data_IF_787752238604
#
_entry.id   IF_787752238604
#
_cell.length_a   1.000
_cell.length_b   1.000
_cell.length_c   1.000
_cell.angle_alpha   90.00
_cell.angle_beta   90.00
_cell.angle_gamma   90.00
#
_symmetry.space_group_name_H-M   'P 1'
#
loop_
_entity.id
_entity.type
_entity.pdbx_description
1 polymer ?
#
# COMPACT_ATOMS: atom_id res chain seq x y z
N UNK A 1 -18.46 -7.27 -16.09
CA UNK A 1 -17.37 -7.26 -17.47
C UNK A 1 -16.20 -8.29 -17.67
N UNK A 2 -16.10 -9.24 -18.49
CA UNK A 2 -14.66 -9.54 -19.04
C UNK A 2 -13.99 -8.03 -19.64
N UNK A 3 -12.65 -8.19 -19.14
CA UNK A 3 -11.46 -7.05 -19.61
C UNK A 3 -11.23 -7.45 -21.11
N UNK A 4 -12.09 -6.15 -22.36
CA UNK A 4 -11.18 -6.08 -23.56
C UNK A 4 -9.90 -6.49 -23.26
N UNK A 5 -9.25 -7.18 -24.53
CA UNK A 5 -7.70 -6.76 -24.76
C UNK A 5 -8.07 -5.40 -25.35
N UNK A 6 -6.79 -4.29 -24.90
CA UNK A 6 -6.83 -3.37 -25.76
C UNK A 6 -6.41 -3.48 -27.45
N UNK A 7 -6.67 -2.13 -28.21
CA UNK A 7 -6.61 -2.62 -29.25
C UNK A 7 -4.98 -2.15 -30.08
N UNK A 8 -3.72 -2.15 -28.94
CA UNK A 8 -2.90 -1.72 -29.58
C UNK A 8 -2.08 -1.85 -27.73
N UNK A 9 -0.73 -2.10 -27.93
CA UNK A 9 0.34 -2.35 -27.27
C UNK A 9 1.38 -2.27 -27.75
N UNK A 10 2.86 -1.95 -26.33
CA UNK A 10 4.18 -1.85 -26.93
C UNK A 10 4.32 -2.49 -27.62
N UNK A 11 5.54 -2.30 -28.70
CA UNK A 11 6.43 -3.50 -29.54
C UNK A 11 7.21 -4.71 -28.45
N UNK A 12 6.79 -5.54 -29.45
CA UNK A 12 7.58 -7.06 -28.75
C UNK A 12 6.68 -7.75 -27.61
N UNK A 13 5.20 -7.04 -27.61
CA UNK A 13 4.21 -7.92 -26.34
C UNK A 13 3.12 -8.27 -27.08
N UNK A 14 2.02 -8.96 -27.04
CA UNK A 14 1.34 -9.16 -27.28
C UNK A 14 -0.06 -8.14 -26.67
N UNK A 15 -1.26 -8.25 -27.22
CA UNK A 15 -2.42 -7.71 -26.82
C UNK A 15 -3.22 -8.32 -25.91
N UNK A 16 -2.90 -9.87 -25.66
CA UNK A 16 -3.30 -10.42 -24.68
C UNK A 16 -2.65 -10.88 -23.59
N UNK A 17 -1.51 -10.45 -23.78
CA UNK A 17 -0.37 -10.15 -22.65
C UNK A 17 -1.07 -8.62 -21.86
N UNK A 18 -1.27 -7.78 -22.51
CA UNK A 18 -0.86 -6.38 -21.85
C UNK A 18 -2.47 -6.97 -21.42
N UNK A 19 -3.40 -6.97 -21.76
CA UNK A 19 -4.66 -7.23 -21.35
C UNK A 19 -5.43 -7.77 -19.73
N UNK A 20 -3.94 -8.54 -19.69
CA UNK A 20 -4.03 -9.87 -18.17
C UNK A 20 -3.47 -8.79 -17.46
N UNK A 21 -2.35 -7.93 -17.84
CA UNK A 21 -1.52 -7.02 -16.58
C UNK A 21 -2.43 -5.76 -16.16
N UNK A 22 -2.84 -5.26 -17.40
CA UNK A 22 -3.86 -3.96 -17.59
C UNK A 22 -4.65 -4.04 -15.74
N UNK A 23 -5.20 -5.31 -15.63
CA UNK A 23 -6.16 -5.52 -14.27
C UNK A 23 -5.50 -5.13 -12.87
N UNK A 24 -4.17 -5.91 -13.09
CA UNK A 24 -3.48 -6.58 -12.03
C UNK A 24 -3.17 -4.57 -11.45
N UNK A 25 -2.50 -4.05 -12.65
CA UNK A 25 -1.84 -2.92 -11.85
C UNK A 25 -3.57 -1.82 -11.90
N UNK A 26 -4.54 -1.96 -12.26
CA UNK A 26 -5.41 -0.74 -12.13
C UNK A 26 -5.75 -1.42 -10.75
N UNK A 27 -5.63 -2.28 -10.00
CA UNK A 27 -5.81 -3.04 -8.58
C UNK A 27 -4.68 -2.32 -7.92
N UNK A 28 -3.31 -2.11 -8.23
CA UNK A 28 -2.25 -1.49 -7.76
C UNK A 28 -2.20 0.04 -7.46
N UNK A 29 -2.87 0.44 -8.58
CA UNK A 29 -3.25 2.17 -8.96
C UNK A 29 -4.34 1.90 -7.43
N UNK A 30 -5.29 1.57 -7.36
CA UNK A 30 -6.26 1.81 -6.31
C UNK A 30 -5.68 1.74 -5.01
N UNK A 31 -5.07 0.40 -4.83
CA UNK A 31 -4.46 0.26 -3.80
C UNK A 31 -3.31 1.39 -2.82
N UNK A 32 -2.76 2.00 -3.90
CA UNK A 32 -1.48 3.03 -3.47
C UNK A 32 -2.35 3.94 -3.13
N UNK A 33 -2.98 4.12 -4.20
CA UNK A 33 -4.43 5.76 -3.73
C UNK A 33 -4.67 5.96 -2.73
N UNK A 34 -5.51 4.91 -2.07
CA UNK A 34 -5.79 4.14 -0.70
C UNK A 34 -5.11 4.49 0.28
N UNK A 35 -3.66 4.02 0.18
CA UNK A 35 -2.49 4.02 1.22
C UNK A 35 -2.22 5.60 1.16
N UNK A 36 -1.96 6.30 0.41
CA UNK A 36 -1.45 7.92 0.31
C UNK A 36 -2.79 8.51 0.96
N UNK A 37 -4.03 8.29 0.98
CA UNK A 37 -5.14 8.69 1.56
C UNK A 37 -5.20 8.43 2.89
N UNK A 38 -4.84 7.66 3.45
CA UNK A 38 -4.72 6.57 4.32
C UNK A 38 -3.45 7.18 5.50
N UNK A 39 -1.95 7.06 4.70
CA UNK A 39 -1.31 7.83 4.94
C UNK A 39 -1.31 9.62 5.89
N UNK A 40 -2.26 9.89 4.71
CA UNK A 40 -2.43 11.62 4.88
C UNK A 40 -3.74 11.88 6.01
N UNK A 41 -4.30 10.88 6.02
CA UNK A 41 -5.65 10.74 7.60
C UNK A 41 -4.38 10.33 8.90
N UNK A 42 -3.68 9.42 8.70
CA UNK A 42 -3.19 9.32 10.16
C UNK A 42 -2.48 10.65 10.16
N UNK A 43 -1.45 10.92 9.48
CA UNK A 43 -0.59 12.17 9.77
C UNK A 43 -1.67 13.58 10.01
N UNK A 44 -2.93 13.40 9.50
CA UNK A 44 -3.85 14.82 10.76
C UNK A 44 -4.38 14.16 11.78
N UNK A 45 -4.37 13.05 12.15
CA UNK A 45 -4.93 12.65 13.42
C UNK A 45 -4.29 11.87 14.44
N UNK A 46 -2.63 11.87 14.29
CA UNK A 46 -1.41 11.43 15.09
C UNK A 46 -1.70 12.61 16.25
N UNK A 47 -1.44 11.46 17.58
CA UNK A 47 -1.57 12.90 18.79
C UNK A 47 -0.74 12.01 19.82
N UNK A 48 -0.02 12.90 20.50
CA UNK A 48 0.35 12.63 21.89
C UNK A 48 2.30 12.11 22.04
N UNK A 49 3.49 11.89 23.16
CA UNK A 49 4.09 12.36 23.48
C UNK A 49 5.13 11.90 21.63
N UNK A 50 4.67 10.92 20.96
CA UNK A 50 5.63 10.75 19.89
C UNK A 50 4.69 11.15 17.99
N UNK A 51 4.17 12.32 18.37
CA UNK A 51 3.51 13.28 17.33
C UNK A 51 4.55 13.33 16.07
N UNK A 52 5.39 14.14 16.54
CA UNK A 52 6.13 15.02 15.45
C UNK A 52 6.68 13.91 14.57
N UNK A 53 7.58 13.06 15.21
CA UNK A 53 8.18 11.89 14.58
C UNK A 53 7.14 11.61 13.56
N UNK A 54 6.18 11.00 13.76
CA UNK A 54 5.84 9.74 13.36
C UNK A 54 5.05 10.88 12.10
N UNK A 55 4.41 12.15 12.54
CA UNK A 55 4.02 12.81 11.61
C UNK A 55 4.90 13.52 10.22
N UNK A 56 5.97 14.09 10.64
CA UNK A 56 7.07 14.02 9.30
C UNK A 56 7.86 12.32 9.35
N UNK A 57 7.47 11.48 9.71
CA UNK A 57 7.76 10.32 9.10
C UNK A 57 6.95 10.21 7.97
N UNK A 58 5.75 10.07 7.98
CA UNK A 58 4.80 9.58 7.08
C UNK A 58 5.12 10.68 6.00
N UNK A 59 5.05 12.07 5.83
CA UNK A 59 5.21 12.89 4.58
C UNK A 59 6.11 12.01 3.36
N UNK A 60 7.33 12.14 3.56
CA UNK A 60 7.88 11.17 2.65
C UNK A 60 7.52 9.90 2.35
N UNK A 61 6.59 9.13 2.88
CA UNK A 61 6.08 8.41 2.31
C UNK A 61 4.75 8.33 1.44
N UNK A 62 4.21 9.49 1.57
CA UNK A 62 2.79 10.10 0.89
C UNK A 62 3.52 10.46 -0.33
N UNK A 63 4.43 11.14 -0.55
CA UNK A 63 5.13 11.55 -1.44
C UNK A 63 5.85 10.57 -2.35
N UNK A 64 6.57 9.48 -2.17
CA UNK A 64 6.52 8.22 -3.07
C UNK A 64 5.68 7.32 -3.41
N UNK A 65 4.79 7.06 -2.73
CA UNK A 65 3.33 6.20 -2.68
C UNK A 65 2.90 7.00 -3.54
N UNK A 66 2.54 8.32 -4.06
CA UNK A 66 2.03 9.14 -4.96
C UNK A 66 2.50 9.02 -6.57
N UNK A 67 3.69 9.29 -6.31
CA UNK A 67 4.74 8.77 -7.43
C UNK A 67 4.74 7.20 -8.09
N UNK A 68 4.38 6.03 -7.27
CA UNK A 68 4.22 4.70 -7.76
C UNK A 68 2.52 4.92 -8.14
N UNK A 69 1.92 5.52 -7.47
CA UNK A 69 0.82 5.68 -8.40
C UNK A 69 0.52 6.02 -9.65
N UNK A 70 1.48 7.07 -10.01
CA UNK A 70 1.57 7.68 -10.85
C UNK A 70 2.20 6.52 -12.01
N UNK A 71 3.43 5.68 -11.38
CA UNK A 71 4.15 5.58 -12.39
C UNK A 71 3.14 3.92 -12.91
N UNK A 72 2.21 3.79 -12.32
CA UNK A 72 1.27 2.73 -12.54
C UNK A 72 -0.03 2.98 -13.70
N UNK A 73 -0.39 4.61 -13.29
CA UNK A 73 -0.93 4.82 -14.54
C UNK A 73 -0.81 4.97 -15.69
N UNK A 74 0.67 5.52 -15.45
CA UNK A 74 1.11 5.82 -16.82
C UNK A 74 1.80 4.78 -17.64
N UNK A 75 2.05 3.60 -16.94
CA UNK A 75 2.14 1.97 -17.52
C UNK A 75 0.76 1.34 -18.03
N UNK A 76 -0.33 1.44 -17.54
CA UNK A 76 -1.42 1.70 -17.73
C UNK A 76 -1.89 1.85 -19.28
N UNK A 77 -1.47 3.07 -19.23
CA UNK A 77 -1.55 4.13 -20.45
C UNK A 77 -0.62 3.79 -22.10
N UNK A 78 0.75 3.34 -21.25
CA UNK A 78 1.62 2.33 -22.01
C UNK A 78 1.29 1.18 -22.66
N UNK A 79 0.22 0.40 -22.10
CA UNK A 79 -0.10 -0.50 -22.45
C UNK A 79 -1.39 -0.82 -23.20
N UNK A 80 -1.44 -0.04 -23.14
CA UNK A 80 -2.86 0.76 -23.93
C UNK A 80 -4.01 0.47 -23.35
N UNK A 81 -4.06 0.65 -22.23
CA UNK A 81 -5.28 0.54 -21.35
C UNK A 81 -5.38 2.02 -20.77
N UNK A 82 -6.76 2.15 -20.08
CA UNK A 82 -7.74 3.12 -19.73
C UNK A 82 -7.39 3.05 -17.96
N UNK A 83 -5.99 3.94 -17.37
CA UNK A 83 -6.31 3.77 -15.95
C UNK A 83 -7.19 4.99 -15.52
N UNK A 84 -8.13 4.48 -14.22
CA UNK A 84 -9.15 4.59 -13.53
C UNK A 84 -8.85 5.19 -12.02
N UNK A 85 -8.26 6.38 -12.47
CA UNK A 85 -7.41 7.09 -10.66
C UNK A 85 -8.64 7.68 -10.29
N UNK A 86 -9.99 7.72 -10.12
CA UNK A 86 -10.95 8.46 -9.78
C UNK A 86 -11.68 8.12 -8.14
N UNK A 87 -11.76 9.00 -7.26
CA UNK A 87 -11.77 8.29 -5.94
C UNK A 87 -13.42 7.50 -6.01
N UNK A 88 -14.55 8.01 -7.31
CA UNK A 88 -15.49 7.02 -7.65
C UNK A 88 -15.41 5.67 -7.82
N UNK A 89 -14.25 5.59 -8.79
CA UNK A 89 -13.82 4.53 -9.31
C UNK A 89 -12.92 3.57 -8.00
N UNK A 90 -12.35 4.25 -7.11
CA UNK A 90 -11.64 3.34 -6.19
C UNK A 90 -12.40 3.00 -5.49
N UNK A 91 -13.47 3.36 -4.82
CA UNK A 91 -14.35 3.15 -3.82
C UNK A 91 -15.76 2.17 -4.51
N UNK A 92 -15.98 2.19 -5.76
CA UNK A 92 -16.65 1.08 -6.36
C UNK A 92 -15.98 -0.28 -6.99
N UNK A 93 -14.38 -0.03 -7.16
CA UNK A 93 -13.70 -1.09 -6.95
C UNK A 93 -12.82 -2.02 -6.48
N UNK A 94 -12.37 -1.05 -5.28
CA UNK A 94 -12.11 -1.69 -4.03
C UNK A 94 -12.13 -3.07 -3.28
N UNK A 95 -12.02 -4.14 -2.38
CA UNK A 95 -12.13 -5.17 -1.86
C UNK A 95 -11.95 -5.01 -0.34
N UNK A 96 -11.40 -4.26 -0.04
CA UNK A 96 -10.99 -3.39 1.26
C UNK A 96 -11.93 -2.61 1.95
N UNK A 97 -11.67 -2.23 3.36
CA UNK A 97 -12.40 -1.05 4.29
C UNK A 97 -11.83 -0.19 4.36
N UNK A 98 -12.38 0.89 4.54
CA UNK A 98 -11.96 1.98 4.84
C UNK A 98 -11.05 1.97 6.33
N UNK A 99 -9.77 2.65 6.21
CA UNK A 99 -9.14 2.84 7.46
C UNK A 99 -9.89 3.36 9.14
N UNK A 100 -9.58 2.24 10.24
CA UNK A 100 -10.86 2.51 11.12
C UNK A 100 -10.28 2.95 12.34
N UNK A 101 -9.77 3.82 12.13
CA UNK A 101 -8.94 4.32 13.44
C UNK A 101 -8.79 5.95 12.64
N UNK A 102 -9.58 6.88 13.82
CA UNK A 102 -9.92 7.86 14.12
C UNK A 102 -8.31 8.98 14.52
N UNK A 103 -8.88 9.79 15.22
CA UNK A 103 -7.52 10.56 16.22
C UNK A 103 -7.47 9.51 17.17
N UNK A 104 -5.97 9.40 17.48
CA UNK A 104 -5.31 8.19 18.28
C UNK A 104 -3.94 8.54 18.49
N UNK A 105 -3.17 7.85 19.32
CA UNK A 105 -1.39 8.01 20.30
C UNK A 105 -1.16 7.41 18.74
N UNK A 106 0.49 7.76 18.65
CA UNK A 106 1.48 7.55 17.30
C UNK A 106 1.47 5.96 17.20
N UNK A 107 1.15 5.18 18.74
CA UNK A 107 1.63 3.74 18.63
C UNK A 107 0.47 3.25 18.03
N UNK A 108 -0.60 3.57 18.15
CA UNK A 108 -1.83 2.86 17.83
C UNK A 108 -2.00 2.83 16.01
N UNK A 109 -1.69 4.11 15.54
CA UNK A 109 -1.45 4.43 14.63
C UNK A 109 -0.66 3.33 13.30
N UNK A 110 0.90 3.63 14.29
CA UNK A 110 1.55 2.73 13.79
C UNK A 110 0.80 1.12 13.93
N UNK A 111 0.80 0.72 15.06
CA UNK A 111 -0.02 -0.82 14.84
C UNK A 111 -0.80 -0.96 14.01
N UNK A 112 -2.20 0.03 13.50
CA UNK A 112 -2.68 -0.10 12.52
C UNK A 112 -2.76 -0.39 10.84
N UNK A 113 -1.15 0.90 10.81
CA UNK A 113 -0.48 1.09 9.70
C UNK A 113 0.13 -0.12 9.59
N UNK A 114 0.66 -0.69 9.95
CA UNK A 114 1.70 -2.56 9.84
C UNK A 114 0.37 -3.13 9.10
N UNK A 115 -0.95 -3.52 9.42
CA UNK A 115 -1.80 -4.31 8.78
C UNK A 115 -2.02 -3.86 7.27
N UNK A 116 -1.83 -2.43 7.24
CA UNK A 116 -2.29 -1.71 5.94
C UNK A 116 -1.41 -2.28 5.42
N UNK A 117 0.02 -2.10 5.52
CA UNK A 117 0.90 -2.21 4.84
C UNK A 117 1.31 -3.62 4.49
N UNK A 118 0.89 -4.79 5.63
CA UNK A 118 0.87 -5.72 5.25
C UNK A 118 0.26 -6.25 3.95
N UNK A 119 -0.89 -5.52 3.90
CA UNK A 119 -1.87 -6.16 2.91
C UNK A 119 -1.30 -5.23 1.77
N UNK A 120 -1.23 -4.28 1.24
CA UNK A 120 -0.28 -3.98 -0.13
C UNK A 120 0.38 -4.55 0.33
N UNK A 121 1.39 -4.90 0.62
CA UNK A 121 2.54 -5.74 -0.07
C UNK A 121 2.29 -7.06 -0.49
N UNK A 122 1.47 -8.14 0.23
CA UNK A 122 1.29 -8.54 -0.17
C UNK A 122 0.49 -9.06 -1.52
N UNK A 123 -0.45 -8.14 -1.93
CA UNK A 123 -1.11 -8.57 -3.20
C UNK A 123 0.04 -7.55 -4.12
N UNK A 124 0.67 -6.76 -3.69
CA UNK A 124 1.50 -6.14 -4.58
C UNK A 124 2.72 -7.21 -5.13
N UNK A 125 3.54 -8.36 -3.93
CA UNK A 125 4.13 -9.10 -4.74
C UNK A 125 3.27 -10.33 -5.21
N UNK A 126 1.74 -10.03 -5.15
CA UNK A 126 0.94 -11.73 -6.28
C UNK A 126 1.03 -10.43 -7.27
N UNK A 127 0.66 -9.34 -7.59
CA UNK A 127 0.97 -8.86 -8.59
C UNK A 127 2.40 -8.96 -9.59
N UNK A 128 3.31 -8.16 -8.75
CA UNK A 128 4.79 -8.99 -9.09
C UNK A 128 4.87 -10.38 -9.99
N UNK A 129 4.48 -11.39 -9.09
CA UNK A 129 4.45 -12.46 -9.50
C UNK A 129 3.58 -13.20 -11.08
N UNK A 130 2.70 -12.59 -10.82
CA UNK A 130 1.63 -12.79 -12.07
C UNK A 130 2.22 -11.98 -13.35
N UNK A 131 3.14 -10.80 -13.44
CA UNK A 131 3.84 -10.20 -14.55
C UNK A 131 5.22 -10.47 -14.58
N UNK A 132 5.61 -11.94 -13.99
CA UNK A 132 7.12 -12.19 -14.76
C UNK A 132 7.20 -12.90 -15.47
N UNK A 133 6.03 -13.58 -16.49
CA UNK A 133 6.39 -14.22 -17.75
C UNK A 133 5.92 -12.99 -18.82
N UNK A 134 4.28 -12.30 -18.83
CA UNK A 134 3.56 -11.90 -19.57
C UNK A 134 4.61 -10.38 -19.74
N UNK A 135 5.04 -9.81 -18.69
CA UNK A 135 5.71 -8.17 -18.70
C UNK A 135 6.87 -8.05 -18.17
N UNK A 136 8.04 -8.74 -18.33
CA UNK A 136 9.29 -8.12 -16.82
C UNK A 136 9.77 -6.79 -17.00
N UNK A 137 9.01 -6.19 -17.76
CA UNK A 137 9.18 -4.38 -17.56
C UNK A 137 8.30 -4.26 -16.00
N UNK A 138 7.10 -4.53 -16.55
CA UNK A 138 5.98 -4.23 -15.30
C UNK A 138 6.79 -4.70 -14.07
N UNK A 139 7.52 -6.21 -14.46
CA UNK A 139 7.41 -7.16 -13.34
C UNK A 139 8.64 -6.28 -12.28
N UNK A 140 9.62 -5.73 -13.36
CA UNK A 140 10.65 -4.90 -12.66
C UNK A 140 10.21 -3.49 -12.05
N UNK A 141 9.33 -2.60 -12.60
CA UNK A 141 8.30 -1.30 -11.42
C UNK A 141 7.78 -2.00 -10.91
N UNK A 142 7.37 -2.92 -10.56
CA UNK A 142 6.41 -3.76 -9.35
C UNK A 142 7.86 -3.81 -7.77
N UNK A 143 8.69 -4.29 -9.16
CA UNK A 143 9.84 -4.63 -7.78
C UNK A 143 10.53 -3.71 -6.81
N UNK A 144 10.90 -2.62 -7.90
CA UNK A 144 11.06 -0.98 -7.15
C UNK A 144 10.30 -0.73 -6.09
N UNK A 145 8.83 -0.53 -6.73
CA UNK A 145 8.09 -0.05 -5.39
C UNK A 145 7.68 -0.99 -4.27
N UNK A 146 7.92 -2.42 -4.67
CA UNK A 146 7.87 -3.35 -3.35
C UNK A 146 9.03 -2.87 -2.40
N UNK A 147 10.49 -2.48 -2.89
CA UNK A 147 11.63 -2.17 -2.11
C UNK A 147 11.21 -0.60 -1.11
N UNK A 148 10.29 -0.13 -1.61
CA UNK A 148 10.27 1.15 -1.17
C UNK A 148 9.24 0.87 -0.14
N UNK A 149 7.82 0.24 -0.49
CA UNK A 149 7.02 0.01 0.65
C UNK A 149 6.94 -0.67 1.78
N UNK A 150 8.37 -1.98 1.70
CA UNK A 150 8.53 -2.99 2.52
C UNK A 150 10.20 -2.05 3.20
N UNK A 151 10.26 -1.18 2.95
CA UNK A 151 11.19 -0.06 3.78
C UNK A 151 10.44 0.86 4.43
N UNK A 152 8.93 1.08 3.84
CA UNK A 152 8.65 1.92 5.22
C UNK A 152 8.28 1.27 5.60
N UNK A 153 7.39 -0.07 5.80
CA UNK A 153 6.98 -0.89 6.66
C UNK A 153 8.10 -0.98 7.92
N UNK A 154 9.45 -1.52 7.46
CA UNK A 154 10.51 -1.50 8.41
C UNK A 154 10.53 -0.28 9.70
N UNK A 155 10.30 0.66 8.87
CA UNK A 155 10.07 2.17 10.04
C UNK A 155 8.89 1.79 10.57
N UNK A 156 7.52 1.58 10.46
CA UNK A 156 6.65 0.92 11.58
C UNK A 156 7.03 0.14 12.03
N UNK A 157 7.44 -1.10 11.47
CA UNK A 157 7.57 -2.34 12.37
C UNK A 157 8.89 -2.02 13.59
N UNK A 158 9.81 -1.05 13.13
CA UNK A 158 10.80 -0.25 14.21
C UNK A 158 10.18 0.01 15.29
N UNK A 159 9.43 0.71 16.35
CA UNK A 159 8.05 1.02 16.23
C UNK A 159 7.35 0.07 17.47
N UNK A 160 6.88 -1.23 16.63
CA UNK A 160 6.27 -2.03 17.79
C UNK A 160 7.28 -2.98 17.73
N UNK A 161 8.51 -3.12 17.44
CA UNK A 161 9.25 -4.27 17.81
C UNK A 161 10.06 -4.56 19.16
N UNK A 162 9.18 -5.30 19.77
CA UNK A 162 10.33 -5.43 21.60
C UNK A 162 11.82 -5.53 21.70
N UNK A 163 12.60 -5.23 22.57
CA UNK A 163 13.55 -5.82 22.43
C UNK A 163 14.32 -7.37 22.53
N UNK A 164 12.87 -8.17 22.20
CA UNK A 164 13.34 -9.99 21.86
C UNK A 164 12.61 -9.95 20.22
N UNK A 165 12.49 -9.38 19.51
CA UNK A 165 12.40 -9.51 17.92
C UNK A 165 10.45 -9.27 17.95
N UNK A 166 10.19 -9.51 19.17
CA UNK A 166 8.64 -9.70 18.91
C UNK A 166 7.75 -8.06 18.37
N UNK A 167 7.14 -8.24 17.02
CA UNK A 167 6.30 -7.11 16.81
C UNK A 167 5.05 -7.50 17.92
N UNK A 168 4.56 -6.32 18.54
CA UNK A 168 3.46 -6.38 18.86
C UNK A 168 1.87 -6.44 18.59
N UNK A 169 2.16 -6.22 16.76
CA UNK A 169 1.01 -6.55 15.94
C UNK A 169 0.76 -8.03 15.99
N UNK A 170 1.66 -9.01 16.43
CA UNK A 170 1.77 -10.67 16.26
C UNK A 170 -0.02 -10.93 16.30
N UNK A 171 -0.31 -11.43 15.27
CA UNK A 171 -1.75 -12.53 15.26
C UNK A 171 -2.69 -11.18 15.36
N UNK A 172 -2.37 -10.23 15.19
CA UNK A 172 -3.95 -9.20 14.52
C UNK A 172 -4.34 -9.65 13.39
N UNK A 173 -5.58 -9.30 13.45
CA UNK A 173 -6.28 -9.83 12.36
C UNK A 173 -7.58 -8.61 11.74
N UNK A 174 -7.00 -7.60 12.81
CA UNK A 174 -8.05 -6.05 12.21
C UNK A 174 -6.81 -5.27 12.92
N UNK A 175 -7.22 -3.91 12.15
CA UNK A 175 -6.49 -2.38 12.46
C UNK A 175 -6.45 -1.83 13.62
N UNK A 176 -7.81 -2.65 14.27
CA UNK A 176 -8.46 -1.76 15.99
C UNK A 176 -7.60 -2.90 17.00
N UNK A 177 -7.36 -4.11 16.41
CA UNK A 177 -6.96 -5.02 17.37
C UNK A 177 -5.33 -5.04 17.59
N UNK A 178 -5.22 -4.53 15.85
CA UNK A 178 -3.35 -4.04 16.33
C UNK A 178 -3.06 -2.91 16.76
N UNK A 179 -3.55 -1.79 17.10
CA UNK A 179 -3.26 -0.65 17.85
C UNK A 179 -3.66 -0.96 19.16
N UNK A 180 -4.72 -1.67 19.29
CA UNK A 180 -5.12 -1.62 20.84
C UNK A 180 -3.45 -2.91 21.58
N UNK A 181 -3.08 -3.76 20.62
CA UNK A 181 -2.01 -4.16 21.34
C UNK A 181 -0.34 -3.36 20.86
N UNK A 182 -0.65 -2.70 20.34
CA UNK A 182 0.67 -1.31 20.07
C UNK A 182 0.70 -0.69 21.82
N UNK A 183 -0.53 -0.09 21.69
CA UNK A 183 -0.85 0.21 23.20
C UNK A 183 -0.30 -0.60 24.18
N UNK A 184 -1.19 -1.42 24.08
CA UNK A 184 -0.64 -2.23 25.39
C UNK A 184 0.82 -2.35 25.65
N UNK A 185 1.66 -2.68 24.70
CA UNK A 185 2.61 -3.07 24.36
C UNK A 185 3.79 -2.05 25.18
N UNK A 186 2.97 -0.72 25.15
CA UNK A 186 3.84 0.50 25.09
C UNK A 186 3.85 0.96 26.44
N UNK A 187 2.59 0.75 27.06
CA UNK A 187 2.01 0.95 28.52
C UNK A 187 2.74 -0.12 29.47
N UNK A 188 3.18 -1.40 28.72
CA UNK A 188 4.13 -2.31 30.09
C UNK A 188 5.56 -2.09 29.76
N UNK A 189 6.30 -1.05 28.99
CA UNK A 189 7.95 -0.79 28.88
C UNK A 189 7.80 0.25 30.23
N UNK A 190 9.06 -0.12 30.65
CA UNK A 190 9.28 0.76 32.27
C UNK A 190 10.09 1.62 31.63
#
# INVERSE_FOLDING_TARGET
MTPKDPDYTVPGMTTQDSGAVIPLLQMRLHALNDLALTLKHIHWNVVGPHFIAVHEMIDPQVEQVRAMADDLAERISTLGGEPHGTPGALVSDRTWNDYSIGRAEAIEHLGALDLVYTSVIEEHRAAMKATDEPDPVTQDMLIEQLRGLELFQWFVRAHLESGGGRLSTAGASTERKAAAQAAEQARGRP
#
